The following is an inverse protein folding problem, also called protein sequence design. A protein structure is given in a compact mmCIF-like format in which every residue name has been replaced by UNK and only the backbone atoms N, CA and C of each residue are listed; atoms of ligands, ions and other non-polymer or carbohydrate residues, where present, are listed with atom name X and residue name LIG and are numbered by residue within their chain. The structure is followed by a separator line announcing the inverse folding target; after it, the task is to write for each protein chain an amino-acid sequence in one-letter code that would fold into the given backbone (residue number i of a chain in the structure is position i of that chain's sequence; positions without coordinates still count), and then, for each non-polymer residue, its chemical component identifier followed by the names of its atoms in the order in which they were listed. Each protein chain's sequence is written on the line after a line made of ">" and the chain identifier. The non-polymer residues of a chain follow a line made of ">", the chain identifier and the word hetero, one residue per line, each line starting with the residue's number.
data_IF_480226967894
#
_entry.id   IF_480226967894
#
_cell.length_a   1.000
_cell.length_b   1.000
_cell.length_c   1.000
_cell.angle_alpha   90.00
_cell.angle_beta   90.00
_cell.angle_gamma   90.00
#
_symmetry.space_group_name_H-M   'P 1'
#
loop_
_entity.id
_entity.type
_entity.pdbx_description
1 polymer ?
#
# COMPACT_ATOMS: atom_id res chain seq x y z
N UNK A 1 1.49 45.24 -51.23
CA UNK A 1 0.11 44.68 -51.14
C UNK A 1 -0.03 43.07 -51.48
N UNK A 2 -0.75 42.60 -50.24
CA UNK A 2 -0.59 40.94 -50.25
C UNK A 2 -2.10 40.75 -50.56
N UNK A 3 -1.55 39.08 -51.14
CA UNK A 3 -2.35 37.97 -50.99
C UNK A 3 -1.79 37.09 -52.38
N UNK A 4 -1.68 35.65 -52.28
CA UNK A 4 -2.50 34.33 -51.80
C UNK A 4 -1.61 33.29 -51.18
N UNK A 5 -1.86 32.58 -50.56
CA UNK A 5 -1.54 31.45 -49.66
C UNK A 5 -1.94 30.38 -50.50
N UNK A 6 -1.25 29.08 -50.78
CA UNK A 6 -1.75 27.69 -50.61
C UNK A 6 -0.87 27.07 -50.82
N UNK A 7 -0.46 25.81 -49.73
CA UNK A 7 0.17 25.02 -50.28
C UNK A 7 0.54 23.96 -48.79
N UNK A 8 -0.81 23.52 -48.54
CA UNK A 8 -0.66 22.67 -46.97
C UNK A 8 -0.47 21.83 -47.36
N UNK A 9 0.66 21.62 -47.35
CA UNK A 9 1.64 20.17 -46.98
C UNK A 9 1.61 18.99 -45.88
N UNK A 10 0.63 18.43 -45.45
CA UNK A 10 0.37 17.44 -43.90
C UNK A 10 1.42 16.40 -44.68
N UNK A 11 2.63 16.62 -43.63
CA UNK A 11 3.78 15.92 -43.80
C UNK A 11 3.48 14.99 -42.34
N UNK A 12 2.95 13.92 -41.78
CA UNK A 12 3.13 13.53 -40.43
C UNK A 12 4.78 12.63 -40.74
N UNK A 13 5.63 13.47 -40.62
CA UNK A 13 6.63 12.06 -40.28
C UNK A 13 6.73 11.05 -38.83
N UNK A 14 6.20 10.02 -39.29
CA UNK A 14 5.91 8.64 -38.53
C UNK A 14 6.93 9.36 -37.36
N UNK A 15 6.20 8.97 -36.20
CA UNK A 15 6.43 8.72 -34.72
C UNK A 15 7.14 6.96 -34.77
N UNK A 16 8.53 7.18 -34.93
CA UNK A 16 9.01 6.31 -34.62
C UNK A 16 8.79 5.11 -33.53
N UNK A 17 7.65 3.85 -34.24
CA UNK A 17 7.39 2.92 -33.10
C UNK A 17 8.55 1.83 -32.22
N UNK A 18 9.03 3.06 -31.19
CA UNK A 18 9.46 2.65 -29.81
C UNK A 18 8.19 2.18 -29.56
N UNK A 19 7.66 1.09 -29.01
CA UNK A 19 6.87 0.96 -27.43
C UNK A 19 8.14 1.60 -26.58
N UNK A 20 7.54 2.61 -26.59
CA UNK A 20 7.02 3.05 -24.88
C UNK A 20 6.39 2.58 -24.52
N UNK A 21 6.89 1.37 -23.71
CA UNK A 21 6.27 0.73 -22.68
C UNK A 21 6.14 2.01 -21.60
N UNK A 22 4.69 2.37 -21.79
CA UNK A 22 4.48 3.30 -20.76
C UNK A 22 4.27 2.33 -19.41
N UNK A 23 5.40 2.53 -18.55
CA UNK A 23 5.47 1.58 -17.13
C UNK A 23 3.78 2.13 -16.43
N UNK A 24 2.71 1.20 -16.67
CA UNK A 24 1.57 1.82 -16.17
C UNK A 24 2.10 1.93 -14.86
N UNK A 25 1.32 3.32 -14.56
CA UNK A 25 2.85 3.87 -12.73
C UNK A 25 1.72 2.48 -12.17
N UNK A 26 3.09 1.83 -11.54
CA UNK A 26 2.53 0.81 -10.45
C UNK A 26 1.42 0.94 -9.55
N UNK A 27 0.52 0.34 -9.91
CA UNK A 27 -0.60 0.50 -8.65
C UNK A 27 0.25 0.48 -7.28
N UNK A 28 -0.30 1.18 -6.70
CA UNK A 28 0.54 1.37 -5.18
C UNK A 28 0.40 -0.12 -4.74
N UNK A 29 1.52 -0.96 -4.76
CA UNK A 29 1.74 -1.98 -4.44
C UNK A 29 0.84 -2.75 -2.91
N UNK A 30 0.13 -2.07 -1.95
CA UNK A 30 -0.38 -1.85 -0.97
C UNK A 30 0.58 -2.37 0.18
N UNK A 31 0.62 -1.68 1.29
CA UNK A 31 1.87 -2.16 1.90
C UNK A 31 1.58 -3.32 2.84
N UNK A 32 2.72 -3.87 2.84
CA UNK A 32 2.71 -5.81 3.69
C UNK A 32 2.68 -5.83 5.25
N UNK A 33 2.34 -6.16 5.76
CA UNK A 33 2.25 -6.13 7.61
C UNK A 33 3.11 -5.59 7.84
N UNK A 34 4.64 -5.84 7.70
CA UNK A 34 5.52 -5.38 7.65
C UNK A 34 6.03 -3.72 8.11
N UNK A 35 5.47 -3.25 6.85
CA UNK A 35 5.12 -1.99 6.56
C UNK A 35 4.42 -1.19 7.29
N UNK A 36 3.19 -2.03 7.44
CA UNK A 36 1.60 -1.31 8.32
C UNK A 36 2.49 -1.08 9.66
N UNK A 37 3.02 -2.28 9.94
CA UNK A 37 3.39 -2.58 11.53
C UNK A 37 4.17 -0.85 11.93
N UNK A 38 5.10 -0.81 11.14
CA UNK A 38 6.07 -0.07 11.14
C UNK A 38 5.49 1.48 11.14
N UNK A 39 4.59 1.62 10.04
CA UNK A 39 3.65 2.89 10.40
C UNK A 39 2.23 3.12 11.59
N UNK A 40 2.20 1.70 12.01
CA UNK A 40 1.14 1.95 13.47
C UNK A 40 2.39 2.23 14.55
N UNK A 41 3.52 1.63 15.17
CA UNK A 41 4.57 1.67 15.81
C UNK A 41 5.03 3.44 15.86
N UNK A 42 5.07 3.75 14.80
CA UNK A 42 5.45 5.31 14.43
C UNK A 42 4.05 6.06 15.30
N UNK A 43 3.11 6.06 14.84
CA UNK A 43 1.86 6.66 15.12
C UNK A 43 1.54 6.92 16.52
N UNK A 44 2.16 5.14 17.34
CA UNK A 44 2.08 5.62 18.80
C UNK A 44 3.03 5.88 19.51
N UNK A 45 3.64 6.84 18.74
CA UNK A 45 5.47 7.00 19.46
C UNK A 45 6.23 6.33 19.45
N UNK A 46 6.15 4.54 19.53
CA UNK A 46 7.18 3.69 19.66
C UNK A 46 8.08 3.49 18.84
N UNK A 47 9.30 3.07 19.07
CA UNK A 47 10.22 2.67 17.63
C UNK A 47 10.29 1.63 17.35
N UNK A 48 10.04 1.72 16.02
CA UNK A 48 10.08 0.30 15.00
C UNK A 48 11.06 -0.62 15.61
N UNK A 49 11.40 -1.47 15.84
CA UNK A 49 12.88 -2.44 16.27
C UNK A 49 12.66 -3.41 15.28
N UNK A 50 13.72 -3.56 14.28
CA UNK A 50 13.96 -4.55 13.23
C UNK A 50 13.19 -6.29 14.00
N UNK A 51 13.71 -6.14 15.22
CA UNK A 51 13.22 -7.73 15.53
C UNK A 51 11.16 -7.42 15.81
N UNK A 52 11.02 -6.84 16.47
CA UNK A 52 9.36 -6.23 16.35
C UNK A 52 8.85 -7.06 14.29
N UNK A 53 9.62 -6.21 13.91
CA UNK A 53 9.28 -6.18 12.35
C UNK A 53 9.26 -7.57 11.71
N UNK A 54 10.42 -8.17 12.42
CA UNK A 54 10.49 -9.96 11.94
C UNK A 54 9.78 -10.71 12.98
N UNK A 55 9.14 -10.47 13.78
CA UNK A 55 7.69 -11.12 14.49
C UNK A 55 6.33 -11.09 13.76
N UNK A 56 6.42 -9.32 13.12
CA UNK A 56 4.83 -9.35 12.00
C UNK A 56 5.24 -10.28 10.92
N UNK A 57 6.58 -10.43 10.69
CA UNK A 57 6.54 -11.14 9.07
C UNK A 57 6.74 -12.09 8.91
N UNK A 58 7.32 -12.96 10.43
CA UNK A 58 6.93 -14.61 10.86
C UNK A 58 5.13 -15.23 10.33
N UNK A 59 4.26 -13.98 11.47
CA UNK A 59 3.25 -14.22 10.72
C UNK A 59 2.67 -14.32 9.50
N UNK A 60 3.28 -13.97 8.37
CA UNK A 60 2.83 -13.45 7.32
C UNK A 60 2.19 -15.04 6.74
N UNK A 61 1.08 -15.18 5.71
CA UNK A 61 1.01 -16.25 5.29
C UNK A 61 1.00 -15.92 3.89
N UNK A 62 1.06 -17.10 2.86
CA UNK A 62 1.03 -17.24 1.47
C UNK A 62 0.24 -15.76 1.18
N UNK A 63 0.57 -15.56 -0.31
CA UNK A 63 0.06 -14.63 -0.60
C UNK A 63 -0.12 -13.25 0.11
N UNK A 64 0.85 -12.64 1.06
CA UNK A 64 0.97 -11.60 2.12
C UNK A 64 -0.15 -11.64 2.87
N UNK A 65 -1.01 -12.89 3.06
CA UNK A 65 -2.03 -12.29 4.15
C UNK A 65 -1.31 -12.03 5.57
N UNK A 66 -1.76 -12.00 6.30
CA UNK A 66 -1.84 -11.89 7.68
C UNK A 66 -2.49 -12.30 8.40
N UNK A 67 -2.30 -13.45 9.30
CA UNK A 67 -3.24 -14.11 10.29
C UNK A 67 -5.14 -14.57 9.49
N UNK A 68 -4.78 -15.39 8.41
CA UNK A 68 -5.61 -15.38 7.83
C UNK A 68 -6.38 -13.85 6.83
N UNK A 69 -6.11 -12.41 7.38
CA UNK A 69 -6.54 -11.70 6.38
C UNK A 69 -6.03 -11.18 5.06
N UNK A 70 -6.70 -10.64 4.08
CA UNK A 70 -6.14 -10.66 2.92
C UNK A 70 -5.95 -9.08 3.05
N UNK A 71 -4.79 -8.65 2.17
CA UNK A 71 -4.00 -8.00 2.00
C UNK A 71 -4.75 -5.98 1.84
N UNK A 72 -5.65 -6.75 0.97
CA UNK A 72 -6.91 -5.71 -0.04
C UNK A 72 -8.03 -5.96 0.97
N UNK A 73 -8.14 -6.82 2.29
CA UNK A 73 -9.00 -6.43 3.58
C UNK A 73 -9.04 -5.08 3.86
N UNK A 74 -10.05 -4.61 4.65
CA UNK A 74 -10.64 -3.29 5.51
C UNK A 74 -9.91 -4.03 6.66
N UNK A 75 -10.30 -5.13 6.85
CA UNK A 75 -9.64 -5.68 8.32
C UNK A 75 -8.15 -5.70 8.53
N UNK A 76 -7.77 -5.68 7.23
CA UNK A 76 -6.10 -5.90 7.55
C UNK A 76 -4.83 -4.85 8.14
N UNK A 77 -5.21 -3.63 8.29
CA UNK A 77 -5.03 -2.77 9.14
C UNK A 77 -5.05 -3.53 10.62
N UNK A 78 -6.33 -3.67 10.94
CA UNK A 78 -6.55 -3.41 12.20
C UNK A 78 -6.21 -5.02 12.68
N UNK A 79 -6.01 -6.33 12.11
CA UNK A 79 -5.74 -7.12 12.84
C UNK A 79 -3.81 -7.15 12.90
N UNK A 80 -3.45 -6.27 11.79
CA UNK A 80 -1.76 -5.75 12.38
C UNK A 80 -1.75 -5.09 13.60
N UNK A 81 -2.63 -4.14 13.87
CA UNK A 81 -2.55 -3.48 15.22
C UNK A 81 -3.35 -4.65 16.30
N UNK A 82 -4.21 -5.37 16.23
CA UNK A 82 -4.57 -6.11 17.29
C UNK A 82 -3.39 -7.05 17.21
N UNK A 83 -2.40 -7.25 16.71
CA UNK A 83 -1.31 -8.44 17.01
C UNK A 83 -0.25 -7.69 17.79
N UNK A 84 -0.04 -6.01 17.10
CA UNK A 84 0.89 -5.46 18.17
C UNK A 84 0.55 -5.14 19.49
N UNK A 85 -0.67 -4.96 19.76
CA UNK A 85 -1.82 -5.21 20.64
C UNK A 85 -1.63 -6.13 21.98
N UNK A 86 -2.17 -7.01 21.17
CA UNK A 86 -2.52 -8.10 22.22
C UNK A 86 -1.37 -9.62 22.20
N UNK A 87 -0.81 -9.30 21.17
CA UNK A 87 0.53 -10.61 21.07
C UNK A 87 1.97 -9.83 21.45
N UNK A 88 1.88 -8.94 20.90
CA UNK A 88 3.30 -8.25 21.25
C UNK A 88 3.58 -7.12 22.44
N UNK A 89 2.13 -6.79 22.86
CA UNK A 89 2.20 -5.76 23.73
C UNK A 89 2.97 -4.57 23.87
N UNK A 90 3.20 -3.88 22.62
CA UNK A 90 4.08 -3.03 22.17
C UNK A 90 3.19 -1.84 21.62
N UNK A 91 1.72 -1.65 21.67
CA UNK A 91 1.36 -0.23 21.67
C UNK A 91 -0.02 -0.52 22.73
N UNK A 92 -0.42 0.71 23.22
CA UNK A 92 -1.60 0.37 23.85
C UNK A 92 -2.98 1.04 22.50
N UNK A 93 -4.14 0.17 22.62
CA UNK A 93 -5.37 -0.02 22.08
C UNK A 93 -6.55 0.13 23.00
N UNK A 94 -7.85 0.98 22.50
CA UNK A 94 -8.79 1.22 23.17
C UNK A 94 -9.45 -0.20 23.06
N UNK A 95 -10.06 -0.37 24.47
CA UNK A 95 -11.05 -1.83 24.70
C UNK A 95 -12.23 -1.66 23.30
N UNK A 96 -12.55 -0.53 22.76
CA UNK A 96 -13.61 -0.93 21.90
C UNK A 96 -13.29 -1.10 20.42
N UNK A 97 -11.77 -0.26 20.01
CA UNK A 97 -11.01 -0.81 19.06
C UNK A 97 -10.62 -2.43 19.26
N UNK A 98 -10.68 -2.94 20.08
CA UNK A 98 -9.74 -4.04 20.50
C UNK A 98 -10.72 -5.32 20.32
N UNK A 99 -11.88 -5.03 20.53
CA UNK A 99 -13.18 -5.99 20.39
C UNK A 99 -13.87 -5.96 19.37
N UNK A 100 -13.81 -4.84 18.65
CA UNK A 100 -14.38 -4.49 17.09
C UNK A 100 -13.12 -5.19 16.22
N UNK A 101 -13.99 -6.44 16.19
CA UNK A 101 -13.59 -6.77 14.63
C UNK A 101 -14.62 -6.92 13.55
N UNK A 102 -14.64 -6.11 12.92
CA UNK A 102 -15.04 -5.71 11.31
C UNK A 102 -16.52 -5.31 11.85
N UNK A 103 -17.43 -4.20 12.62
CA UNK A 103 -18.50 -4.12 11.98
C UNK A 103 -18.54 -2.18 12.06
N UNK A 104 -17.86 -1.85 10.76
CA UNK A 104 -18.07 -0.87 10.10
C UNK A 104 -19.85 -0.89 9.58
N UNK A 105 -20.74 -0.47 10.29
CA UNK A 105 -22.31 -0.40 10.49
C UNK A 105 -22.23 0.75 8.65
#
# INVERSE_FOLDING_TARGET
>A
MMKRIAGLALALTLIASTPAFAAEKSEKALPAAPAIAFEILESHGVRPTGDILKLVAKHMETYSAFMGIAKDDPMYRHEVMHFLHCELEVIEMEHDECMHHGMTE
#
